data_IF_437692186210
#
_entry.id   IF_437692186210
#
_cell.length_a   1.000
_cell.length_b   1.000
_cell.length_c   1.000
_cell.angle_alpha   90.00
_cell.angle_beta   90.00
_cell.angle_gamma   90.00
#
_symmetry.space_group_name_H-M   'P 1'
#
loop_
_entity.id
_entity.type
_entity.pdbx_description
1 polymer ?
#
# COMPACT_ATOMS: atom_id res chain seq x y z
N UNK A 1 21.79 -27.09 -5.35
CA UNK A 1 20.07 -26.14 -5.05
C UNK A 1 20.27 -25.14 -5.52
N UNK A 2 19.13 -25.15 -6.63
CA UNK A 2 18.90 -23.99 -7.43
C UNK A 2 18.71 -22.63 -6.99
N UNK A 3 19.63 -21.59 -7.76
CA UNK A 3 19.22 -19.69 -7.87
C UNK A 3 17.95 -19.70 -7.71
N UNK A 4 17.18 -19.10 -6.94
CA UNK A 4 15.70 -18.95 -6.74
C UNK A 4 15.89 -17.87 -8.06
N UNK A 5 14.90 -18.09 -9.21
CA UNK A 5 14.57 -17.34 -10.36
C UNK A 5 14.56 -15.89 -9.21
N UNK A 6 14.57 -15.07 -10.51
CA UNK A 6 14.40 -13.26 -9.82
C UNK A 6 12.50 -13.17 -10.09
N UNK A 7 12.10 -13.51 -10.85
CA UNK A 7 10.54 -13.68 -10.86
C UNK A 7 10.14 -14.51 -9.19
N UNK A 8 11.03 -15.53 -8.95
CA UNK A 8 10.77 -16.33 -7.51
C UNK A 8 10.47 -14.53 -6.34
N UNK A 9 11.98 -14.14 -6.06
CA UNK A 9 12.49 -13.29 -5.40
C UNK A 9 11.33 -12.32 -5.01
N UNK A 10 11.25 -11.64 -6.47
CA UNK A 10 9.80 -10.61 -6.77
C UNK A 10 8.80 -10.80 -6.31
N UNK A 11 7.98 -12.04 -6.00
CA UNK A 11 6.92 -13.13 -6.17
C UNK A 11 7.30 -12.86 -3.92
N UNK A 12 8.30 -13.20 -3.52
CA UNK A 12 8.54 -13.38 -2.04
C UNK A 12 8.63 -12.01 -1.47
N UNK A 13 9.17 -11.03 -2.61
CA UNK A 13 9.32 -9.39 -2.22
C UNK A 13 7.76 -8.84 -1.75
N UNK A 14 7.06 -9.29 -2.61
CA UNK A 14 5.54 -8.70 -2.77
C UNK A 14 4.40 -9.35 -1.38
N UNK A 15 4.86 -10.55 -1.52
CA UNK A 15 4.23 -11.07 -0.38
C UNK A 15 4.64 -11.01 1.27
N UNK A 16 5.74 -10.55 1.65
CA UNK A 16 6.47 -10.85 2.47
C UNK A 16 7.19 -8.80 2.70
N UNK A 17 7.33 -8.41 2.24
CA UNK A 17 8.32 -7.13 2.29
C UNK A 17 7.28 -6.05 2.12
N UNK A 18 7.12 -6.05 0.73
CA UNK A 18 6.05 -5.33 -0.17
C UNK A 18 4.76 -4.08 0.84
N UNK A 19 3.88 -5.77 1.24
CA UNK A 19 2.80 -4.70 2.42
C UNK A 19 3.48 -4.23 3.29
N UNK A 20 4.61 -4.92 3.95
CA UNK A 20 5.25 -4.01 5.22
C UNK A 20 5.69 -2.45 5.03
N UNK A 21 6.34 -2.43 3.58
CA UNK A 21 7.06 -1.17 3.42
C UNK A 21 5.27 -0.09 3.09
N UNK A 22 4.46 -0.54 2.50
CA UNK A 22 3.52 -0.14 2.38
C UNK A 22 2.67 0.85 3.54
N UNK A 23 2.27 -0.66 4.60
CA UNK A 23 1.84 -0.39 5.85
C UNK A 23 2.75 0.75 6.61
N UNK A 24 3.68 0.80 6.28
CA UNK A 24 4.67 1.94 6.78
C UNK A 24 4.82 3.00 5.78
N UNK A 25 4.51 3.53 5.48
CA UNK A 25 4.84 5.06 4.56
C UNK A 25 3.01 5.32 4.49
N UNK A 26 2.04 4.39 5.04
CA UNK A 26 0.32 5.18 4.99
C UNK A 26 0.43 5.73 5.82
N UNK A 27 1.15 5.42 6.86
CA UNK A 27 1.73 6.28 8.74
C UNK A 27 1.52 7.66 8.02
N UNK A 28 2.52 7.88 7.22
CA UNK A 28 3.31 9.17 7.00
C UNK A 28 2.18 10.09 6.17
N UNK A 29 1.33 9.66 5.37
CA UNK A 29 0.43 9.86 4.82
C UNK A 29 -1.09 10.61 5.19
N UNK A 30 -1.49 9.56 6.83
CA UNK A 30 -2.18 9.97 7.02
C UNK A 30 -1.89 10.56 8.41
N UNK A 31 -0.34 11.16 8.49
CA UNK A 31 -0.41 12.42 9.15
C UNK A 31 -1.01 13.71 9.07
N UNK A 32 -1.84 14.33 10.01
CA UNK A 32 -2.59 15.82 9.91
C UNK A 32 -1.65 17.20 9.38
N UNK A 33 0.15 16.79 10.02
CA UNK A 33 0.41 18.20 9.54
C UNK A 33 1.90 17.52 8.99
N UNK A 34 2.79 18.77 8.36
CA UNK A 34 3.79 18.71 7.98
C UNK A 34 4.62 18.83 9.25
N UNK A 35 4.73 19.26 10.10
CA UNK A 35 5.50 19.29 11.48
C UNK A 35 5.50 17.96 12.13
N UNK A 36 4.97 16.99 11.91
CA UNK A 36 4.45 15.76 12.40
C UNK A 36 5.53 14.55 10.97
N UNK A 37 4.81 15.45 10.12
CA UNK A 37 5.87 14.69 9.19
C UNK A 37 7.60 14.36 9.18
N UNK A 38 7.79 15.84 9.17
CA UNK A 38 9.22 16.22 9.29
C UNK A 38 9.42 15.55 10.96
N UNK A 39 8.76 15.56 11.85
CA UNK A 39 9.25 14.93 13.27
C UNK A 39 9.42 13.58 13.26
N UNK A 40 8.50 12.88 12.38
CA UNK A 40 8.39 11.87 12.32
C UNK A 40 9.60 10.87 11.21
N UNK A 41 9.63 11.47 10.03
CA UNK A 41 10.33 11.29 8.88
C UNK A 41 12.14 11.61 9.62
N UNK A 42 12.37 11.85 10.18
CA UNK A 42 13.87 11.75 10.79
C UNK A 42 14.05 11.04 11.84
N UNK A 43 12.74 10.49 13.09
CA UNK A 43 13.23 9.88 14.14
C UNK A 43 12.88 8.22 14.31
N UNK A 44 11.65 8.04 12.70
CA UNK A 44 11.27 6.89 12.77
C UNK A 44 9.71 7.08 13.68
N UNK A 45 8.85 5.80 13.22
CA UNK A 45 7.44 5.52 14.27
C UNK A 45 8.00 5.14 15.73
N UNK A 46 7.36 5.98 16.95
CA UNK A 46 7.20 5.46 17.87
C UNK A 46 9.02 5.84 18.76
N UNK A 47 9.26 6.75 18.23
CA UNK A 47 10.72 6.99 19.18
C UNK A 47 11.72 5.32 18.40
N UNK A 48 11.23 4.60 17.83
CA UNK A 48 12.16 3.67 17.46
C UNK A 48 12.76 3.27 16.37
N UNK A 49 13.75 3.77 16.51
CA UNK A 49 15.14 4.29 14.99
C UNK A 49 15.01 2.81 14.66
N UNK A 50 14.55 3.80 12.89
CA UNK A 50 14.50 2.25 11.94
C UNK A 50 16.37 1.61 12.41
N UNK A 51 16.26 -0.03 11.81
CA UNK A 51 17.22 -0.47 12.16
C UNK A 51 18.20 0.42 11.16
N UNK A 52 18.18 1.55 10.16
CA UNK A 52 18.94 1.86 9.67
C UNK A 52 19.47 3.16 9.76
N UNK A 53 18.20 3.99 11.05
CA UNK A 53 19.05 5.28 11.02
C UNK A 53 19.36 5.05 12.60
N UNK A 54 19.93 3.72 12.79
CA UNK A 54 20.57 3.27 14.00
C UNK A 54 22.44 3.99 14.06
N UNK A 55 22.72 4.27 13.04
CA UNK A 55 23.95 4.38 12.66
C UNK A 55 24.25 6.37 12.89
N UNK A 56 23.08 6.80 12.53
CA UNK A 56 23.36 8.33 12.64
C UNK A 56 23.21 8.68 14.16
N UNK A 57 22.51 8.19 14.56
CA UNK A 57 22.48 9.05 16.40
C UNK A 57 21.27 9.81 16.63
N UNK A 58 20.49 9.75 17.69
CA UNK A 58 19.40 10.51 17.74
C UNK A 58 19.54 12.17 17.93
N UNK A 59 20.86 12.52 17.83
CA UNK A 59 21.60 13.66 18.41
C UNK A 59 21.09 14.44 16.64
N UNK A 60 21.85 13.76 16.15
CA UNK A 60 22.45 14.08 14.52
C UNK A 60 20.44 14.03 13.44
N UNK A 61 20.00 12.49 14.25
CA UNK A 61 18.29 13.17 13.54
C UNK A 61 17.35 14.20 14.38
N UNK A 62 17.96 15.13 15.58
CA UNK A 62 17.25 15.73 16.10
C UNK A 62 17.67 17.01 15.42
N UNK A 63 19.07 17.31 14.75
CA UNK A 63 19.46 18.22 14.21
C UNK A 63 19.29 18.08 12.91
N UNK A 64 18.98 17.56 11.98
CA UNK A 64 18.23 17.08 10.74
C UNK A 64 16.83 17.58 10.80
N UNK A 65 15.85 17.62 11.62
CA UNK A 65 14.37 17.68 12.32
C UNK A 65 14.23 19.01 12.25
N UNK A 66 15.30 19.46 12.84
CA UNK A 66 15.40 21.17 13.35
C UNK A 66 15.77 21.71 11.97
N UNK A 67 16.49 21.27 11.25
CA UNK A 67 16.72 22.15 10.09
C UNK A 67 15.99 21.82 9.01
N UNK A 68 15.23 20.70 8.59
CA UNK A 68 14.13 20.39 7.89
C UNK A 68 12.82 21.54 8.45
N UNK A 69 12.39 21.71 9.39
CA UNK A 69 11.38 22.06 10.42
C UNK A 69 11.78 23.67 9.85
N UNK A 70 13.16 24.46 9.87
CA UNK A 70 13.20 25.65 9.22
C UNK A 70 12.89 26.17 7.33
N UNK A 71 12.62 25.21 7.23
CA UNK A 71 12.18 24.81 5.51
C UNK A 71 11.14 24.15 4.98
N UNK A 72 10.05 24.11 6.25
CA UNK A 72 8.73 23.60 6.16
C UNK A 72 8.16 24.27 4.26
N UNK A 73 8.40 25.40 4.46
CA UNK A 73 7.74 26.27 3.65
C UNK A 73 8.31 25.76 2.03
N UNK A 74 10.02 25.43 2.06
CA UNK A 74 10.33 24.97 0.66
C UNK A 74 9.75 23.43 0.77
N UNK A 75 10.33 22.38 1.66
CA UNK A 75 9.19 21.38 1.40
C UNK A 75 7.89 20.98 0.58
N UNK A 76 7.21 22.04 1.16
CA UNK A 76 5.52 22.37 1.05
C UNK A 76 5.42 22.25 -0.59
N UNK A 77 6.60 23.45 -1.22
CA UNK A 77 6.58 23.89 -2.52
C UNK A 77 7.26 22.82 -3.52
N UNK A 78 7.90 21.83 -3.52
CA UNK A 78 8.19 20.39 -4.07
C UNK A 78 7.20 20.12 -5.02
N UNK A 79 7.67 19.74 -6.06
CA UNK A 79 6.89 19.39 -7.08
C UNK A 79 7.26 17.85 -7.46
N UNK A 80 8.29 17.73 -7.08
CA UNK A 80 8.40 16.29 -7.83
C UNK A 80 9.80 15.65 -6.42
N UNK A 81 9.25 13.83 -6.56
CA UNK A 81 10.26 13.43 -5.63
C UNK A 81 11.64 13.65 -5.79
N UNK A 82 12.09 14.04 -6.57
CA UNK A 82 13.66 14.76 -6.95
C UNK A 82 13.99 15.89 -6.67
N UNK A 83 12.94 17.03 -6.51
CA UNK A 83 12.94 18.09 -6.15
C UNK A 83 13.22 17.78 -4.43
N UNK A 84 11.89 17.16 -3.78
CA UNK A 84 12.08 16.89 -2.46
C UNK A 84 13.48 16.00 -1.93
N UNK A 85 13.92 15.41 -2.55
CA UNK A 85 15.30 14.38 -2.29
C UNK A 85 16.36 15.02 -2.30
N UNK A 86 16.57 16.14 -3.64
CA UNK A 86 17.56 17.30 -3.34
C UNK A 86 17.58 18.28 -2.10
N UNK A 87 16.33 18.74 -2.15
CA UNK A 87 15.77 19.63 -0.96
C UNK A 87 16.67 19.28 0.11
N UNK A 88 16.30 17.89 0.92
CA UNK A 88 16.82 17.40 1.70
C UNK A 88 18.19 17.21 1.85
N UNK A 89 18.65 16.54 0.46
CA UNK A 89 20.18 16.31 0.38
C UNK A 89 20.93 17.54 0.47
N UNK A 90 20.59 18.53 -0.02
CA UNK A 90 21.38 20.03 0.41
C UNK A 90 20.97 20.61 1.84
N UNK A 91 19.88 20.75 2.68
CA UNK A 91 20.12 21.19 3.71
C UNK A 91 20.49 20.21 4.83
N UNK A 92 20.52 18.85 4.57
CA UNK A 92 21.10 17.72 5.64
C UNK A 92 22.91 17.60 5.65
N UNK A 93 23.13 18.50 4.07
CA UNK A 93 24.58 18.01 3.61
C UNK A 93 25.73 18.51 4.85
N UNK A 94 25.72 19.19 5.79
CA UNK A 94 26.07 19.43 6.33
C UNK A 94 26.40 18.68 7.95
N UNK A 95 25.07 17.39 8.26
CA UNK A 95 24.77 17.18 9.26
C UNK A 95 25.93 15.73 9.38
N UNK A 96 26.46 15.37 10.11
CA UNK A 96 27.33 14.28 10.20
C UNK A 96 27.28 12.71 10.31
N UNK A 97 27.39 12.06 9.23
CA UNK A 97 26.91 10.44 9.44
C UNK A 97 25.31 10.48 8.38
N UNK A 98 24.32 11.87 8.45
CA UNK A 98 23.92 11.88 7.51
C UNK A 98 23.89 11.57 5.71
N UNK A 99 23.93 10.38 5.93
CA UNK A 99 24.07 9.77 4.47
C UNK A 99 23.48 9.73 3.31
N UNK A 100 23.73 9.12 2.27
CA UNK A 100 22.54 9.10 1.18
C UNK A 100 21.00 8.04 1.60
N UNK A 101 21.42 7.07 2.19
CA UNK A 101 20.19 6.09 2.74
C UNK A 101 19.23 7.11 3.78
N UNK A 102 19.92 7.74 4.43
CA UNK A 102 19.51 8.49 5.35
C UNK A 102 18.57 9.95 5.11
N UNK A 103 19.35 10.21 4.08
CA UNK A 103 18.44 11.32 2.95
C UNK A 103 17.29 10.49 2.18
N UNK A 104 17.59 9.60 1.86
CA UNK A 104 16.51 8.90 0.69
C UNK A 104 15.22 8.58 1.91
N UNK A 105 15.82 7.77 3.13
CA UNK A 105 14.70 6.68 4.27
C UNK A 105 13.65 8.36 4.30
N UNK A 106 14.40 9.92 4.47
CA UNK A 106 13.51 11.21 5.17
C UNK A 106 12.77 11.46 3.83
N UNK A 107 13.18 11.32 2.36
CA UNK A 107 12.83 11.95 1.50
C UNK A 107 11.38 11.18 1.08
N UNK A 108 11.81 9.68 1.41
CA UNK A 108 10.46 8.85 0.68
C UNK A 108 9.46 8.98 2.14
N UNK A 109 10.04 8.81 3.11
CA UNK A 109 8.29 9.38 4.42
C UNK A 109 8.10 10.74 4.25
N UNK A 110 8.78 11.87 4.08
CA UNK A 110 7.92 12.88 3.26
C UNK A 110 7.46 12.83 2.09
N UNK A 111 7.87 12.42 0.96
CA UNK A 111 7.29 11.94 -0.38
C UNK A 111 6.14 11.65 0.21
N UNK A 112 6.01 10.47 0.92
CA UNK A 112 4.65 9.90 1.38
C UNK A 112 3.37 10.56 1.70
N UNK A 113 4.01 11.64 2.51
CA UNK A 113 2.69 12.55 3.11
C UNK A 113 2.43 14.04 1.94
N UNK A 114 3.25 14.12 1.61
CA UNK A 114 3.45 15.15 0.29
C UNK A 114 2.69 14.17 -1.10
N UNK A 115 2.54 13.16 -1.19
CA UNK A 115 1.67 12.17 -2.15
C UNK A 115 3.18 12.80 -3.44
N UNK A 116 4.58 12.83 -2.93
CA UNK A 116 5.70 12.98 -3.88
C UNK A 116 6.56 11.76 -4.20
N UNK A 117 6.28 11.13 -5.03
CA UNK A 117 6.64 9.31 -5.13
C UNK A 117 7.96 9.60 -6.31
N UNK A 118 8.98 8.80 -5.78
CA UNK A 118 9.92 8.38 -6.73
C UNK A 118 9.17 7.57 -8.02
N UNK A 119 10.18 8.09 -9.34
CA UNK A 119 9.73 7.92 -10.37
C UNK A 119 11.00 7.24 -10.76
N UNK A 120 12.46 7.09 -10.38
CA UNK A 120 13.66 6.30 -10.54
C UNK A 120 13.90 5.98 -9.40
N UNK A 121 15.07 4.66 -9.58
CA UNK A 121 15.59 3.97 -8.25
C UNK A 121 16.72 4.63 -7.72
N UNK A 122 16.35 5.45 -6.56
CA UNK A 122 17.69 5.99 -5.67
C UNK A 122 18.85 4.75 -5.61
N UNK A 123 19.97 5.36 -5.41
CA UNK A 123 21.19 4.19 -4.87
C UNK A 123 22.19 4.57 -3.81
N UNK A 124 21.78 3.60 -2.97
CA UNK A 124 22.63 3.97 -1.67
C UNK A 124 23.50 2.86 -1.87
N UNK A 125 24.33 2.25 -0.71
CA UNK A 125 25.10 1.33 -0.79
C UNK A 125 24.50 -0.26 -0.88
N UNK A 126 23.58 -0.21 -0.33
CA UNK A 126 23.00 -1.39 -0.26
C UNK A 126 22.17 -1.65 -1.98
N UNK A 127 21.61 -0.83 -2.32
CA UNK A 127 20.91 -0.97 -3.73
C UNK A 127 22.24 -0.89 -4.80
N UNK A 128 23.53 -0.32 -4.57
CA UNK A 128 24.23 -0.86 -5.49
C UNK A 128 24.64 -2.29 -5.93
N UNK A 129 24.78 -2.77 -4.14
CA UNK A 129 25.07 -4.29 -4.72
C UNK A 129 24.36 -5.08 -5.24
N UNK A 130 22.87 -4.90 -5.09
CA UNK A 130 21.91 -5.33 -5.64
C UNK A 130 21.68 -5.44 -7.22
N UNK A 131 21.74 -3.89 -7.54
CA UNK A 131 21.86 -3.60 -9.10
C UNK A 131 23.23 -4.34 -9.19
N UNK A 132 24.40 -4.32 -9.04
CA UNK A 132 25.66 -4.64 -9.66
C UNK A 132 25.89 -6.67 -9.70
N UNK A 133 24.71 -7.03 -8.67
CA UNK A 133 24.86 -8.25 -8.67
C UNK A 133 23.66 -8.52 -9.79
N UNK A 134 22.77 -8.08 -10.28
CA UNK A 134 22.13 -7.88 -11.35
C UNK A 134 22.60 -7.89 -13.20
N UNK A 135 23.88 -7.41 -12.71
CA UNK A 135 24.10 -6.75 -13.81
C UNK A 135 23.69 -5.17 -14.08
N UNK A 136 23.63 -4.72 -13.71
CA UNK A 136 23.22 -3.23 -13.75
C UNK A 136 23.95 -2.08 -13.57
N UNK A 137 23.97 -1.34 -14.66
CA UNK A 137 25.24 -0.45 -14.22
C UNK A 137 24.43 0.97 -13.12
N UNK A 138 25.38 1.42 -12.19
CA UNK A 138 25.04 2.19 -11.22
C UNK A 138 25.91 3.72 -11.40
N UNK A 139 25.99 4.01 -12.08
CA UNK A 139 26.49 5.08 -12.53
C UNK A 139 25.67 6.32 -12.49
N UNK A 140 25.72 7.44 -11.58
CA UNK A 140 24.70 8.72 -11.39
C UNK A 140 24.11 8.48 -10.09
N UNK A 141 24.01 7.94 -8.80
CA UNK A 141 23.23 7.15 -7.82
C UNK A 141 21.84 7.44 -7.83
N UNK A 142 21.21 6.97 -8.70
CA UNK A 142 19.80 6.58 -9.64
C UNK A 142 20.00 6.00 -10.72
N UNK A 143 18.69 4.65 -11.16
CA UNK A 143 18.48 3.93 -12.15
C UNK A 143 17.24 3.81 -12.46
N UNK A 144 17.02 4.25 -13.94
CA UNK A 144 15.82 4.63 -14.64
C UNK A 144 15.13 2.56 -14.70
N UNK A 145 13.69 2.71 -14.16
CA UNK A 145 13.28 1.29 -13.63
C UNK A 145 13.52 0.46 -15.28
N UNK A 146 13.36 1.02 -16.70
CA UNK A 146 13.67 0.18 -17.80
C UNK A 146 14.96 -0.26 -17.91
N UNK A 147 16.38 -0.07 -17.02
CA UNK A 147 17.65 -0.63 -16.85
C UNK A 147 17.66 -1.27 -16.29
N UNK A 148 16.32 -2.26 -15.49
CA UNK A 148 16.07 -3.36 -14.58
C UNK A 148 15.65 -4.58 -15.40
N UNK A 149 15.85 -5.76 -14.82
CA UNK A 149 15.56 -7.24 -15.42
C UNK A 149 13.62 -6.40 -15.02
N UNK A 150 12.99 -7.66 -16.36
CA UNK A 150 11.47 -7.16 -16.95
C UNK A 150 10.97 -7.57 -15.13
N UNK A 151 11.19 -8.64 -14.46
CA UNK A 151 10.60 -9.03 -13.00
C UNK A 151 10.66 -7.85 -12.21
N UNK A 152 11.61 -7.20 -12.09
CA UNK A 152 11.84 -6.03 -10.88
C UNK A 152 11.13 -4.82 -11.37
N UNK A 153 10.97 -4.63 -12.86
CA UNK A 153 10.13 -3.44 -13.20
C UNK A 153 8.79 -3.56 -12.95
N UNK A 154 8.20 -4.74 -12.43
CA UNK A 154 6.34 -4.55 -11.85
C UNK A 154 6.38 -4.24 -10.73
N UNK A 155 7.52 -4.04 -9.88
CA UNK A 155 7.23 -2.85 -9.22
C UNK A 155 7.55 -1.39 -8.92
N UNK A 156 7.14 -0.76 -8.02
CA UNK A 156 7.27 0.68 -8.22
C UNK A 156 8.59 0.81 -7.94
N UNK A 157 9.10 1.86 -8.05
CA UNK A 157 10.48 2.69 -7.77
C UNK A 157 11.51 2.46 -6.69
N UNK A 158 10.03 3.02 -5.86
CA UNK A 158 10.49 3.09 -4.25
C UNK A 158 11.30 0.99 -3.78
N UNK A 159 9.58 0.65 -4.32
CA UNK A 159 9.80 -1.13 -3.98
C UNK A 159 10.96 -1.68 -4.52
N UNK A 160 11.52 -1.45 -5.88
CA UNK A 160 12.41 -1.76 -6.39
C UNK A 160 13.82 -1.62 -5.52
N UNK A 161 13.67 -0.42 -5.48
CA UNK A 161 14.89 0.07 -4.38
C UNK A 161 14.78 -0.87 -2.64
N UNK A 162 14.06 -1.05 -2.20
CA UNK A 162 13.78 -1.87 -1.55
C UNK A 162 14.16 -3.40 -1.56
N UNK A 163 13.62 -3.93 -2.44
CA UNK A 163 13.79 -5.21 -3.15
C UNK A 163 14.90 -5.50 -3.14
N UNK A 164 16.15 -3.94 -3.99
CA UNK A 164 17.27 -4.49 -4.77
C UNK A 164 18.12 -4.21 -3.11
N UNK A 165 17.60 -3.22 -1.82
CA UNK A 165 18.41 -3.59 -0.81
C UNK A 165 18.45 -4.86 0.11
N UNK A 166 17.09 -5.54 -0.14
CA UNK A 166 16.66 -6.74 0.59
C UNK A 166 17.53 -7.82 0.31
N UNK A 167 17.92 -8.08 -1.04
CA UNK A 167 17.82 -9.30 -1.76
C UNK A 167 19.20 -9.49 -2.87
N UNK A 168 19.69 -8.33 -2.19
CA UNK A 168 21.45 -7.94 -2.02
C UNK A 168 22.41 -9.51 -2.30
N UNK A 169 22.26 -10.36 -1.31
CA UNK A 169 23.41 -11.06 -0.99
C UNK A 169 22.59 -12.39 -1.76
N UNK A 170 21.22 -12.51 -1.71
CA UNK A 170 20.40 -13.38 -2.81
C UNK A 170 20.81 -13.51 -4.32
N UNK A 171 21.19 -12.56 -4.85
CA UNK A 171 21.62 -12.82 -6.51
C UNK A 171 23.03 -12.52 -6.53
N UNK A 172 23.59 -12.46 -5.83
CA UNK A 172 25.44 -12.94 -5.46
C UNK A 172 25.83 -14.58 -4.95
N UNK A 173 24.43 -15.32 -4.98
CA UNK A 173 24.39 -16.63 -4.68
C UNK A 173 25.15 -17.33 -3.86
N UNK A 174 25.13 -16.48 -2.50
CA UNK A 174 25.81 -16.51 -1.23
C UNK A 174 24.71 -16.82 -0.63
N UNK A 175 24.57 -18.30 -0.26
CA UNK A 175 23.29 -18.98 1.20
C UNK A 175 23.77 -17.93 2.91
N UNK A 176 23.28 -16.97 3.07
CA UNK A 176 22.60 -16.97 4.65
C UNK A 176 21.68 -16.58 4.84
N UNK A 177 20.94 -16.86 6.15
CA UNK A 177 20.09 -16.59 6.53
C UNK A 177 19.07 -15.46 6.16
N UNK A 178 18.13 -14.96 5.48
CA UNK A 178 17.84 -13.35 4.74
C UNK A 178 17.42 -12.99 6.42
N UNK A 179 18.02 -12.59 7.15
CA UNK A 179 17.97 -11.35 7.97
C UNK A 179 16.92 -10.16 7.18
N UNK A 180 16.15 -10.43 7.54
CA UNK A 180 15.18 -9.17 6.74
C UNK A 180 15.37 -8.30 7.75
N UNK A 181 15.47 -6.72 7.44
CA UNK A 181 15.51 -5.43 7.80
C UNK A 181 14.11 -4.88 8.63
N UNK A 182 13.03 -5.70 9.07
CA UNK A 182 11.74 -5.09 9.93
C UNK A 182 11.92 -6.35 10.59
N UNK A 183 11.07 -5.68 11.83
CA UNK A 183 11.24 -6.46 12.79
C UNK A 183 10.15 -7.70 12.67
N UNK A 184 10.85 -8.45 13.64
CA UNK A 184 10.23 -10.18 13.22
C UNK A 184 9.25 -10.52 13.86
N UNK A 185 8.31 -10.05 12.88
CA UNK A 185 6.75 -10.34 13.28
C UNK A 185 6.59 -12.43 12.45
N UNK A 186 5.40 -12.67 13.47
CA UNK A 186 5.35 -13.96 14.09
C UNK A 186 5.19 -14.19 12.17
N UNK A 187 4.68 -15.22 11.97
CA UNK A 187 4.92 -16.17 10.63
C UNK A 187 3.25 -15.91 10.32
N UNK A 188 3.22 -15.93 8.79
CA UNK A 188 1.61 -15.85 8.52
C UNK A 188 0.93 -16.82 8.48
N UNK A 189 0.29 -16.41 9.70
CA UNK A 189 -1.23 -17.31 9.64
C UNK A 189 -2.07 -17.37 8.75
N UNK A 190 -2.78 -18.15 8.14
CA UNK A 190 -3.74 -18.54 7.30
C UNK A 190 -5.18 -17.87 7.94
N UNK A 191 -5.78 -17.18 7.13
CA UNK A 191 -7.29 -16.87 7.87
C UNK A 191 -7.89 -17.94 8.03
N UNK A 192 -8.53 -18.37 9.22
CA UNK A 192 -9.18 -19.49 9.75
C UNK A 192 -10.46 -19.72 9.19
N UNK A 193 -11.42 -20.94 9.47
CA UNK A 193 -12.47 -21.40 8.26
C UNK A 193 -13.62 -20.16 8.98
N UNK A 194 -13.69 -20.18 10.43
CA UNK A 194 -14.58 -19.18 10.95
C UNK A 194 -14.64 -17.79 10.79
N UNK A 195 -13.24 -17.70 10.32
CA UNK A 195 -12.97 -16.18 10.17
C UNK A 195 -13.54 -16.12 8.58
N UNK A 196 -13.36 -16.69 7.84
CA UNK A 196 -13.86 -17.09 7.02
C UNK A 196 -15.31 -16.54 6.34
N UNK A 197 -15.97 -17.64 7.49
CA UNK A 197 -17.35 -17.48 7.33
C UNK A 197 -18.20 -16.38 7.46
N UNK A 198 -17.77 -15.59 8.61
CA UNK A 198 -18.19 -14.70 9.18
C UNK A 198 -17.99 -13.58 8.13
N UNK A 199 -16.42 -13.27 7.47
CA UNK A 199 -16.41 -12.01 6.36
C UNK A 199 -17.64 -12.32 5.04
N UNK A 200 -17.83 -13.69 4.85
CA UNK A 200 -18.97 -14.16 3.71
C UNK A 200 -20.21 -13.87 3.81
N UNK A 201 -20.57 -14.00 5.24
CA UNK A 201 -22.01 -13.56 5.68
C UNK A 201 -21.92 -12.27 6.03
N UNK A 202 -20.75 -11.34 6.25
CA UNK A 202 -21.12 -9.86 6.33
C UNK A 202 -20.95 -9.04 4.81
N UNK A 203 -20.35 -10.19 4.06
CA UNK A 203 -20.09 -9.49 2.40
C UNK A 203 -21.61 -9.60 2.23
N UNK A 204 -22.48 -10.62 2.03
CA UNK A 204 -23.72 -10.74 1.63
C UNK A 204 -24.70 -9.63 2.10
N UNK A 205 -24.68 -9.69 3.54
CA UNK A 205 -25.17 -8.67 4.63
C UNK A 205 -25.12 -7.40 3.54
N UNK A 206 -23.64 -6.70 3.27
CA UNK A 206 -23.72 -5.62 2.57
C UNK A 206 -23.77 -5.48 1.21
N UNK A 207 -23.65 -6.56 0.16
CA UNK A 207 -24.60 -6.80 -0.89
C UNK A 207 -26.04 -6.63 -0.96
N UNK A 208 -26.84 -7.06 0.11
CA UNK A 208 -28.22 -7.24 0.03
C UNK A 208 -28.40 -5.75 0.58
N UNK A 209 -27.68 -5.06 1.81
CA UNK A 209 -28.50 -3.83 2.14
C UNK A 209 -27.97 -2.90 1.15
N UNK A 210 -26.72 -2.79 -0.23
CA UNK A 210 -26.91 -1.73 -1.18
C UNK A 210 -28.23 -1.98 -2.36
N UNK A 211 -28.21 -3.02 -2.59
CA UNK A 211 -29.67 -3.60 -3.45
C UNK A 211 -31.03 -2.95 -2.82
N UNK A 212 -31.14 -2.95 -1.18
CA UNK A 212 -32.46 -2.85 -0.68
C UNK A 212 -32.82 -0.81 -1.12
N UNK A 213 -31.55 -0.59 -0.86
CA UNK A 213 -31.07 0.97 -0.46
C UNK A 213 -31.02 1.51 -1.87
N UNK A 214 -31.01 1.01 -2.93
CA UNK A 214 -30.35 1.43 -4.04
C UNK A 214 -31.63 2.63 -4.93
N UNK A 215 -32.86 2.24 -4.47
CA UNK A 215 -33.74 3.67 -4.76
C UNK A 215 -33.57 4.59 -4.14
N UNK A 216 -32.99 4.63 -2.66
CA UNK A 216 -32.71 6.08 -1.93
C UNK A 216 -31.02 6.55 -1.90
N UNK A 217 -30.44 5.44 -3.13
CA UNK A 217 -28.65 5.98 -2.71
C UNK A 217 -29.19 7.43 -4.07
N UNK A 218 -28.21 8.47 -3.64
CA UNK A 218 -27.99 9.74 -4.72
C UNK A 218 -26.84 9.40 -5.43
N UNK A 219 -25.96 8.93 -4.84
CA UNK A 219 -24.69 9.05 -5.21
C UNK A 219 -24.30 7.88 -6.74
N UNK A 220 -23.93 8.69 -7.60
CA UNK A 220 -23.87 8.26 -9.39
C UNK A 220 -23.18 7.22 -9.20
N UNK A 221 -22.30 6.85 -8.64
CA UNK A 221 -21.19 5.51 -8.58
C UNK A 221 -22.52 3.99 -8.25
N UNK A 222 -23.68 4.30 -7.53
CA UNK A 222 -24.04 3.12 -6.88
C UNK A 222 -25.78 3.10 -7.99
N UNK A 223 -25.95 4.26 -8.87
CA UNK A 223 -27.36 4.00 -9.98
C UNK A 223 -27.84 2.60 -10.62
N UNK A 224 -26.60 2.58 -10.90
CA UNK A 224 -26.46 0.93 -12.05
C UNK A 224 -26.17 -0.30 -11.14
N UNK A 225 -25.73 0.14 -10.15
CA UNK A 225 -24.70 -1.16 -9.35
C UNK A 225 -25.28 -2.55 -9.53
N UNK A 226 -24.09 -2.93 -9.88
CA UNK A 226 -23.18 -3.12 -9.36
C UNK A 226 -22.21 -2.51 -10.13
N UNK A 227 -22.73 -2.23 -11.80
CA UNK A 227 -21.98 -1.73 -13.35
C UNK A 227 -21.07 -0.40 -12.51
N UNK A 228 -19.90 -0.65 -12.72
CA UNK A 228 -19.24 1.25 -12.63
C UNK A 228 -19.28 1.08 -10.98
N UNK A 229 -19.33 0.58 -10.14
CA UNK A 229 -19.70 0.67 -8.55
C UNK A 229 -18.31 0.08 -8.03
N UNK A 230 -17.57 -1.13 -8.83
CA UNK A 230 -16.53 -1.66 -7.85
C UNK A 230 -15.77 -0.88 -7.75
N UNK A 231 -15.29 0.24 -7.05
CA UNK A 231 -14.07 0.64 -6.98
C UNK A 231 -14.80 1.38 -5.31
N UNK A 232 -15.88 2.26 -5.69
CA UNK A 232 -16.78 2.90 -4.38
C UNK A 232 -16.84 1.50 -3.29
N UNK A 233 -17.50 0.89 -3.92
CA UNK A 233 -18.66 -0.40 -3.07
C UNK A 233 -16.90 -1.29 -2.45
N UNK A 234 -15.62 -1.56 -3.26
CA UNK A 234 -14.60 -2.06 -2.64
C UNK A 234 -14.42 -1.48 -1.49
N UNK A 235 -14.12 -0.25 -1.45
CA UNK A 235 -13.86 0.95 -0.16
C UNK A 235 -14.92 1.15 0.74
N UNK A 236 -16.08 1.23 0.82
CA UNK A 236 -16.70 1.27 1.54
C UNK A 236 -16.89 -0.56 2.02
N UNK A 237 -17.04 -1.33 1.48
CA UNK A 237 -16.82 -2.52 2.44
C UNK A 237 -15.73 -3.01 3.13
N UNK A 238 -14.61 -2.46 3.08
CA UNK A 238 -13.54 -2.37 3.63
C UNK A 238 -13.57 -1.85 4.51
N UNK A 239 -13.91 -0.43 4.92
CA UNK A 239 -14.56 0.23 6.07
C UNK A 239 -15.80 -0.47 6.89
N UNK A 240 -16.28 -1.21 6.52
CA UNK A 240 -17.54 -2.14 7.12
C UNK A 240 -16.99 -2.81 7.54
N UNK A 241 -16.11 -4.20 6.87
CA UNK A 241 -15.18 -5.31 7.68
C UNK A 241 -14.83 -4.69 8.89
N UNK A 242 -13.69 -3.61 8.62
CA UNK A 242 -12.95 -2.88 9.64
C UNK A 242 -13.89 -2.55 10.75
N UNK A 243 -15.14 -2.08 10.42
CA UNK A 243 -15.92 -1.53 11.91
C UNK A 243 -16.79 -2.73 12.65
N UNK A 244 -16.27 -4.05 11.93
CA UNK A 244 -17.03 -5.31 12.34
C UNK A 244 -15.79 -6.03 13.25
N UNK A 245 -14.96 -5.88 13.16
CA UNK A 245 -13.49 -5.88 13.83
C UNK A 245 -12.37 -6.81 12.52
N UNK A 246 -12.92 -7.06 11.32
CA UNK A 246 -12.67 -7.39 10.20
C UNK A 246 -11.65 -6.40 9.74
N UNK A 247 -10.11 -6.16 10.27
CA UNK A 247 -9.14 -5.13 9.64
C UNK A 247 -8.24 -6.38 8.92
N UNK A 248 -7.57 -5.10 7.86
CA UNK A 248 -6.25 -6.01 7.51
C UNK A 248 -6.33 -5.79 6.11
N UNK A 249 -7.39 -5.77 5.09
CA UNK A 249 -7.44 -5.67 3.85
C UNK A 249 -6.69 -5.20 2.96
N UNK A 250 -7.03 -5.08 2.08
CA UNK A 250 -6.15 -4.56 0.74
C UNK A 250 -7.54 -4.13 -0.23
N UNK A 251 -7.59 -3.03 -0.41
CA UNK A 251 -8.18 -2.92 -1.82
C UNK A 251 -7.20 -3.06 -3.22
N UNK A 252 -7.89 -3.81 -3.81
CA UNK A 252 -7.02 -4.49 -5.18
C UNK A 252 -7.54 -3.48 -6.52
N UNK A 253 -7.18 -3.01 -7.40
CA UNK A 253 -7.77 -3.05 -8.28
C UNK A 253 -7.06 -3.44 -9.61
N UNK A 254 -7.59 -3.94 -10.94
CA UNK A 254 -6.61 -4.73 -12.03
C UNK A 254 -7.27 -4.24 -13.12
N UNK A 255 -6.96 -5.15 -14.24
CA UNK A 255 -7.25 -4.79 -15.59
C UNK A 255 -7.20 -6.70 -16.24
N UNK A 256 -8.55 -6.44 -16.59
CA UNK A 256 -8.86 -7.74 -17.79
C UNK A 256 -8.39 -7.56 -19.06
N UNK A 257 -7.56 -7.88 -19.86
CA UNK A 257 -7.12 -7.38 -21.06
C UNK A 257 -7.11 -6.25 -21.22
N UNK A 258 -7.17 -5.34 -22.16
CA UNK A 258 -6.94 -3.54 -22.53
C UNK A 258 -8.01 -2.62 -22.20
N UNK A 259 -9.39 -3.50 -21.66
CA UNK A 259 -10.50 -2.14 -21.23
C UNK A 259 -11.04 -2.78 -19.99
N UNK A 260 -10.92 -3.44 -19.83
CA UNK A 260 -12.02 -4.26 -18.06
C UNK A 260 -11.06 -3.69 -16.94
N UNK A 261 -11.28 -2.85 -16.24
CA UNK A 261 -11.08 -2.34 -15.07
C UNK A 261 -11.94 -3.35 -14.07
N UNK A 262 -11.36 -3.46 -12.68
CA UNK A 262 -12.30 -4.21 -11.68
C UNK A 262 -11.63 -3.78 -10.62
N UNK A 263 -12.29 -3.86 -9.35
CA UNK A 263 -11.79 -3.47 -7.70
C UNK A 263 -12.13 -4.48 -6.69
N UNK A 264 -11.61 -5.39 -5.83
CA UNK A 264 -12.08 -5.90 -5.16
C UNK A 264 -10.90 -5.89 -4.01
N UNK A 265 -11.80 -6.70 -3.11
CA UNK A 265 -11.00 -6.53 -1.04
C UNK A 265 -10.19 -7.97 -1.62
N UNK A 266 -8.26 -7.85 -0.74
CA UNK A 266 -7.82 -8.92 -0.34
C UNK A 266 -7.29 -9.11 1.07
N UNK A 267 -7.11 -10.00 1.55
CA UNK A 267 -6.19 -10.66 2.58
C UNK A 267 -6.05 -11.96 2.91
N UNK A 268 -4.89 -12.13 2.87
CA UNK A 268 -4.33 -13.63 3.21
C UNK A 268 -4.65 -14.68 2.17
N UNK A 269 -4.90 -14.20 0.98
CA UNK A 269 -5.15 -14.78 -0.51
C UNK A 269 -6.27 -14.68 -0.74
N UNK A 270 -7.32 -14.29 0.33
CA UNK A 270 -8.80 -14.45 0.06
C UNK A 270 -9.08 -13.21 -0.25
N UNK A 271 -10.05 -13.34 -1.38
CA UNK A 271 -10.68 -12.17 -2.17
C UNK A 271 -11.74 -12.32 -1.76
N UNK A 272 -12.32 -11.18 -1.79
CA UNK A 272 -13.28 -10.59 -1.47
C UNK A 272 -14.52 -9.18 -2.10
N UNK A 273 -15.07 -9.76 -3.31
CA UNK A 273 -16.10 -9.03 -4.20
C UNK A 273 -17.12 -9.50 -4.58
N UNK A 274 -17.78 -8.53 -4.10
CA UNK A 274 -19.66 -8.03 -3.83
C UNK A 274 -20.31 -7.30 -5.30
N UNK A 275 -19.20 -6.82 -6.04
CA UNK A 275 -19.60 -7.01 -7.68
C UNK A 275 -18.88 -7.11 -9.05
N UNK A 276 -18.51 -9.03 -8.65
CA UNK A 276 -18.08 -9.78 -9.79
C UNK A 276 -19.00 -9.59 -10.89
N UNK A 277 -20.10 -9.93 -10.14
CA UNK A 277 -21.56 -9.50 -11.68
C UNK A 277 -21.76 -8.64 -12.40
N UNK A 278 -21.02 -7.20 -12.16
CA UNK A 278 -20.76 -6.41 -13.48
C UNK A 278 -20.55 -7.20 -14.38
N UNK A 279 -20.09 -8.19 -14.62
CA UNK A 279 -19.09 -9.11 -15.32
C UNK A 279 -20.19 -10.41 -15.79
N UNK A 280 -20.71 -10.69 -17.16
CA UNK A 280 -21.73 -11.58 -17.37
C UNK A 280 -20.57 -13.18 -17.39
N UNK A 281 -19.38 -13.19 -17.13
CA UNK A 281 -18.69 -14.21 -16.67
C UNK A 281 -18.09 -14.21 -15.60
N UNK A 282 -18.69 -13.22 -14.45
CA UNK A 282 -18.05 -13.69 -13.32
C UNK A 282 -19.51 -15.13 -13.06
N UNK A 283 -18.59 -16.09 -11.55
CA UNK A 283 -19.07 -17.15 -11.44
C UNK A 283 -20.38 -17.16 -10.34
N UNK A 284 -20.51 -16.33 -9.38
CA UNK A 284 -21.44 -15.78 -8.27
C UNK A 284 -21.02 -14.23 -8.37
N UNK A 285 -22.64 -13.32 -7.86
CA UNK A 285 -22.54 -12.28 -7.80
C UNK A 285 -21.74 -11.54 -5.85
N UNK A 286 -21.80 -13.02 -5.36
CA UNK A 286 -20.64 -12.27 -4.25
C UNK A 286 -19.59 -13.56 -4.07
N UNK A 287 -18.00 -13.21 -4.03
CA UNK A 287 -17.41 -14.02 -4.49
C UNK A 287 -15.95 -13.45 -3.22
N UNK A 288 -16.05 -14.89 -1.94
CA UNK A 288 -15.46 -14.74 -1.42
C UNK A 288 -14.56 -15.94 -0.82
N UNK A 289 -13.60 -16.03 -1.33
CA UNK A 289 -12.92 -17.32 -2.15
C UNK A 289 -10.67 -16.75 -1.59
N UNK A 290 -9.93 -18.10 -0.58
CA UNK A 290 -9.13 -18.07 -0.74
C UNK A 290 -8.15 -18.43 -2.14
N UNK A 291 -8.99 -18.88 -3.19
CA UNK A 291 -8.47 -19.39 -4.59
C UNK A 291 -9.10 -18.74 -5.50
N UNK A 292 -9.66 -18.30 -5.89
CA UNK A 292 -10.47 -17.62 -7.00
C UNK A 292 -9.84 -17.07 -8.04
N UNK A 293 -10.05 -18.35 -9.45
CA UNK A 293 -9.63 -18.23 -10.39
C UNK A 293 -10.00 -17.13 -11.31
N UNK A 294 -11.33 -17.19 -10.86
CA UNK A 294 -11.44 -15.23 -11.71
C UNK A 294 -10.63 -13.50 -11.42
N UNK A 295 -10.33 -14.32 -10.37
CA UNK A 295 -9.32 -12.80 -10.27
C UNK A 295 -8.29 -13.02 -10.18
N UNK A 296 -7.65 -14.39 -11.25
CA UNK A 296 -6.38 -14.28 -11.48
C UNK A 296 -6.42 -14.02 -12.60
N UNK A 297 -7.43 -13.67 -13.36
CA UNK A 297 -7.19 -13.36 -14.76
C UNK A 297 -7.11 -11.53 -14.83
N UNK A 298 -6.68 -11.10 -13.76
CA UNK A 298 -6.77 -9.45 -13.75
C UNK A 298 -4.97 -8.99 -13.34
N UNK A 299 -4.58 -8.77 -14.23
CA UNK A 299 -3.39 -8.11 -14.16
C UNK A 299 -3.91 -6.55 -13.16
N UNK A 300 -3.12 -6.87 -11.48
CA UNK A 300 -3.16 -6.56 -10.68
C UNK A 300 -2.41 -4.90 -11.46
N UNK A 301 -2.93 -3.37 -10.92
CA UNK A 301 -3.15 -2.48 -11.22
C UNK A 301 -2.63 -1.21 -10.11
N UNK A 302 -3.44 -1.57 -8.96
CA UNK A 302 -3.20 -0.67 -7.85
C UNK A 302 -3.49 -1.35 -6.92
N UNK A 303 -2.72 -1.33 -5.62
CA UNK A 303 -3.03 -1.72 -4.18
C UNK A 303 -3.12 -0.73 -3.12
N UNK A 304 -4.15 -0.55 -2.04
CA UNK A 304 -3.89 0.27 -0.99
C UNK A 304 -4.66 0.00 -0.55
N UNK A 305 -4.79 0.53 1.25
CA UNK A 305 -5.71 0.40 2.30
C UNK A 305 -7.26 1.23 1.81
N UNK A 306 -7.85 -0.21 2.02
CA UNK A 306 -9.61 0.50 1.81
C UNK A 306 -9.81 2.24 2.39
N UNK A 307 -10.70 3.06 2.06
CA UNK A 307 -10.89 4.43 2.03
C UNK A 307 -10.08 5.26 1.70
N UNK A 308 -9.25 4.68 1.37
CA UNK A 308 -7.72 5.95 1.38
C UNK A 308 -7.58 6.35 0.08
N UNK A 309 -8.67 6.17 -0.95
CA UNK A 309 -9.29 7.29 -1.85
C UNK A 309 -10.11 7.88 -1.89
N UNK A 310 -10.17 9.03 -1.25
CA UNK A 310 -10.62 10.30 -1.19
C UNK A 310 -11.38 11.04 -2.70
N UNK A 311 -12.34 10.73 -3.27
CA UNK A 311 -13.17 11.37 -4.19
C UNK A 311 -12.48 12.72 -4.46
N UNK A 312 -12.98 13.59 -4.95
CA UNK A 312 -12.53 14.95 -5.24
C UNK A 312 -13.68 15.48 -3.98
N UNK A 313 -13.57 16.67 -2.93
CA UNK A 313 -14.50 17.23 -2.07
C UNK A 313 -15.55 16.84 -2.55
N UNK A 314 -16.24 17.36 -3.92
CA UNK A 314 -17.76 17.29 -3.77
C UNK A 314 -18.41 16.20 -3.64
N UNK A 315 -17.46 15.06 -4.15
CA UNK A 315 -18.69 13.46 -4.27
C UNK A 315 -18.05 12.72 -2.79
N UNK A 316 -17.46 13.57 -1.70
CA UNK A 316 -17.44 13.22 -0.49
C UNK A 316 -18.53 12.76 0.03
N UNK A 317 -19.29 14.16 0.32
CA UNK A 317 -20.56 14.18 0.55
C UNK A 317 -21.59 13.07 0.42
N UNK A 318 -21.53 12.59 -0.67
CA UNK A 318 -22.78 11.88 -1.36
C UNK A 318 -22.40 10.52 -0.45
N UNK A 319 -21.09 9.74 -0.89
CA UNK A 319 -20.73 8.70 -0.90
C UNK A 319 -20.44 8.39 0.81
N UNK A 320 -20.18 9.26 1.50
CA UNK A 320 -20.36 9.54 3.14
C UNK A 320 -22.26 8.81 3.63
N UNK A 321 -23.10 9.67 2.97
CA UNK A 321 -24.58 9.52 2.77
C UNK A 321 -24.82 8.50 2.13
N UNK A 322 -24.15 7.89 1.32
CA UNK A 322 -24.35 6.35 1.08
C UNK A 322 -24.15 5.36 1.34
N UNK A 323 -22.89 5.49 2.10
CA UNK A 323 -22.47 4.33 3.36
C UNK A 323 -23.34 4.42 4.89
N UNK A 324 -23.51 5.82 5.14
CA UNK A 324 -24.32 6.17 6.06
C UNK A 324 -26.11 5.13 5.62
N UNK A 325 -26.35 5.38 4.74
CA UNK A 325 -27.78 4.35 5.11
C UNK A 325 -27.03 3.12 4.16
N UNK A 326 -26.55 2.48 4.14
CA UNK A 326 -26.20 0.92 3.90
C UNK A 326 -25.95 0.59 4.96
N UNK A 327 -25.27 1.17 5.93
CA UNK A 327 -25.44 0.56 7.48
C UNK A 327 -26.28 1.26 8.00
N UNK A 328 -27.12 1.93 7.87
CA UNK A 328 -28.98 1.69 8.83
C UNK A 328 -29.52 0.64 8.17
N UNK A 329 -29.19 0.47 6.98
CA UNK A 329 -30.22 -1.05 6.12
C UNK A 329 -29.43 -1.82 6.84
N UNK A 330 -28.28 -2.04 7.07
CA UNK A 330 -27.74 -3.52 7.92
C UNK A 330 -28.71 -3.80 9.42
N UNK A 331 -28.19 -2.41 9.41
CA UNK A 331 -28.78 -2.32 11.43
C UNK A 331 -30.60 -2.80 11.48
N UNK A 332 -31.04 -2.23 10.72
CA UNK A 332 -32.75 -2.46 10.12
C UNK A 332 -32.64 -4.16 10.55
N UNK A 333 -31.85 -4.78 9.22
CA UNK A 333 -31.92 -5.84 9.09
C UNK A 333 -31.75 -6.89 10.32
N UNK A 334 -30.51 -6.80 11.05
CA UNK A 334 -30.02 -7.66 12.40
C UNK A 334 -31.11 -7.30 13.50
N UNK A 335 -31.56 -5.94 13.77
CA UNK A 335 -32.71 -6.36 14.74
C UNK A 335 -34.10 -6.74 14.01
N UNK A 336 -34.22 -6.84 12.75
CA UNK A 336 -35.49 -7.69 12.06
C UNK A 336 -35.23 -9.08 12.42
N UNK A 337 -34.03 -9.95 12.68
CA UNK A 337 -33.52 -11.03 12.43
C UNK A 337 -33.52 -11.64 14.13
N UNK A 338 -33.33 -10.77 15.20
CA UNK A 338 -33.50 -11.20 16.65
C UNK A 338 -32.13 -11.32 16.80
N UNK A 339 -31.00 -11.48 16.01
CA UNK A 339 -29.09 -11.57 16.54
C UNK A 339 -28.79 -10.26 16.77
N UNK A 340 -29.29 -10.09 18.38
CA UNK A 340 -28.25 -9.16 18.89
C UNK A 340 -27.22 -10.11 19.43
N UNK A 341 -25.84 -9.63 19.01
CA UNK A 341 -24.84 -9.95 19.99
C UNK A 341 -24.93 -9.59 21.41
#
# INVERSE_FOLDING_TARGET
MSKQSLSTLVAIYRRKHGPRIATYLDYFTELQSLEDAIRFACHGKDGKIHGHQHLVGKEKLEQARKVLQRHADEIMACKSFDDLHTLVENRTSSIDRFGVLAVYDTSLRLGAHLDLWPEVVYLHAGTKKGCKALGVMTKGGTVEMEKLPKPVRALEPYQAEDFLCIFKDAFAGVERKVNGCLPKGRGILKMENDELEQVKSLALAFRSAIERCKLRLTCIAFTDFPVGSCSETSDLLGRFLESKGFSGWTYVSGLRGDRTHHAWLTKDGVCVDITADQFGDAPDAVIVDPDSTWHRQFKIVRQRPPGAACPQPEFRSEIEETFRLILETIDVEERASGNSV
#
